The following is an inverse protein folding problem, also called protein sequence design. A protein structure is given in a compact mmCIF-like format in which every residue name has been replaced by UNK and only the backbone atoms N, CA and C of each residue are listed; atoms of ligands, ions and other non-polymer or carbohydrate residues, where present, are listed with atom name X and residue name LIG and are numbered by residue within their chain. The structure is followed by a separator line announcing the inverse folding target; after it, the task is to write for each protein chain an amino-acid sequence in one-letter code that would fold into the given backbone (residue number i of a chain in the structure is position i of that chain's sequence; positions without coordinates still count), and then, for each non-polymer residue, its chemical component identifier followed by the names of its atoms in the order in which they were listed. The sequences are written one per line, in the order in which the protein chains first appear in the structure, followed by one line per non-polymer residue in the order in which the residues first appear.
data_IF_790786637424
#
_entry.id   IF_790786637424
#
_cell.length_a   1.000
_cell.length_b   1.000
_cell.length_c   1.000
_cell.angle_alpha   90.00
_cell.angle_beta   90.00
_cell.angle_gamma   90.00
#
_symmetry.space_group_name_H-M   'P 1'
#
loop_
_entity.id
_entity.type
_entity.pdbx_description
1 polymer ?
#
# COMPACT_ATOMS: atom_id res chain seq x y z
N UNK A 1 8.51 -10.97 9.62
CA UNK A 1 9.94 -10.93 9.29
C UNK A 1 10.86 -11.71 9.43
N UNK A 2 11.23 -12.09 10.89
CA UNK A 2 11.99 -13.42 11.67
C UNK A 2 11.53 -14.78 10.57
N UNK A 3 10.31 -14.81 10.66
CA UNK A 3 9.94 -15.82 10.18
C UNK A 3 10.22 -16.34 8.92
N UNK A 4 10.29 -15.69 8.32
CA UNK A 4 10.55 -15.32 6.59
C UNK A 4 12.07 -15.09 6.46
N UNK A 5 13.17 -15.23 7.47
CA UNK A 5 14.58 -14.92 6.71
C UNK A 5 14.37 -13.68 6.51
N UNK A 6 13.79 -12.38 7.26
CA UNK A 6 13.93 -10.90 6.38
C UNK A 6 13.83 -10.02 8.09
N UNK A 7 14.62 -10.57 8.78
CA UNK A 7 14.81 -9.73 10.01
C UNK A 7 15.71 -8.71 9.93
N UNK A 8 15.39 -7.36 10.36
CA UNK A 8 15.39 -6.02 10.17
C UNK A 8 15.11 -5.62 8.70
N UNK A 9 15.19 -5.93 7.61
CA UNK A 9 15.09 -4.97 6.41
C UNK A 9 14.10 -4.58 6.09
N UNK A 10 12.52 -5.04 6.92
CA UNK A 10 11.33 -3.95 6.85
C UNK A 10 11.56 -3.30 7.85
N UNK A 11 10.18 -2.59 8.46
CA UNK A 11 10.09 -1.19 9.13
C UNK A 11 9.61 -2.00 10.79
N UNK A 12 8.57 -3.17 10.42
CA UNK A 12 8.25 -3.82 11.29
C UNK A 12 8.42 -4.85 11.64
N UNK A 13 8.59 -6.06 13.09
CA UNK A 13 8.22 -6.90 13.11
C UNK A 13 7.87 -8.48 12.03
N UNK A 14 6.50 -7.27 11.92
CA UNK A 14 5.58 -8.25 11.54
C UNK A 14 5.56 -8.12 9.87
N UNK A 15 5.48 -9.57 9.05
CA UNK A 15 5.74 -9.57 7.83
C UNK A 15 4.44 -9.64 6.88
N UNK A 16 3.37 -10.01 7.43
CA UNK A 16 2.05 -9.64 7.09
C UNK A 16 1.06 -10.86 8.27
N UNK A 17 0.17 -10.23 8.36
CA UNK A 17 -0.91 -10.11 9.42
C UNK A 17 -1.76 -11.65 8.46
N UNK A 18 -2.89 -12.45 9.70
CA UNK A 18 -3.67 -12.74 9.85
C UNK A 18 -4.43 -12.08 9.27
N UNK A 19 -5.81 -12.53 8.62
CA UNK A 19 -7.03 -11.56 7.96
C UNK A 19 -7.72 -11.40 9.17
N UNK A 20 -8.06 -10.02 8.80
CA UNK A 20 -8.99 -9.38 10.39
C UNK A 20 -9.92 -8.24 10.04
N UNK A 21 -11.36 -8.40 10.36
CA UNK A 21 -12.41 -7.72 10.33
C UNK A 21 -11.96 -6.31 9.99
N UNK A 22 -12.24 -5.41 9.09
CA UNK A 22 -11.46 -3.88 9.05
C UNK A 22 -13.07 -3.23 8.83
N UNK A 23 -13.72 -3.81 8.00
CA UNK A 23 -15.45 -2.98 8.12
C UNK A 23 -16.67 -3.48 8.03
N UNK A 24 -17.50 -3.27 8.11
CA UNK A 24 -18.90 -3.01 8.63
C UNK A 24 -19.30 -4.14 7.28
N UNK A 25 -20.27 -4.39 6.90
CA UNK A 25 -21.04 -4.52 5.80
C UNK A 25 -21.77 -3.39 5.03
N UNK A 26 -21.99 -2.40 5.97
CA UNK A 26 -22.30 -0.84 5.54
C UNK A 26 -21.92 -0.18 5.17
N UNK A 27 -20.04 -0.12 5.81
CA UNK A 27 -19.20 0.47 4.98
C UNK A 27 -18.64 -0.47 3.80
N UNK A 28 -19.02 -1.56 3.53
CA UNK A 28 -18.53 -2.00 1.75
C UNK A 28 -19.12 -1.73 1.07
N UNK A 29 -21.06 -1.80 1.25
CA UNK A 29 -21.79 -1.05 0.78
C UNK A 29 -21.65 0.49 0.27
N UNK A 30 -21.45 1.21 0.89
CA UNK A 30 -21.43 2.52 0.75
C UNK A 30 -19.90 2.53 0.07
N UNK A 31 -18.77 2.05 0.76
CA UNK A 31 -17.92 2.04 -0.58
C UNK A 31 -17.74 1.74 -1.98
N UNK A 32 -18.51 0.76 -1.77
CA UNK A 32 -18.89 -0.09 -3.42
C UNK A 32 -19.48 1.16 -3.99
N UNK A 33 -20.66 1.34 -3.45
CA UNK A 33 -21.43 2.78 -4.50
C UNK A 33 -20.23 4.00 -5.00
N UNK A 34 -19.11 4.07 -4.09
CA UNK A 34 -18.45 5.11 -4.64
C UNK A 34 -17.89 4.88 -5.74
N UNK A 35 -16.96 3.19 -5.13
CA UNK A 35 -16.13 2.72 -6.19
C UNK A 35 -16.67 2.42 -7.75
N UNK A 36 -17.83 1.88 -7.68
CA UNK A 36 -18.87 1.69 -9.09
C UNK A 36 -19.67 3.32 -9.14
N UNK A 37 -19.46 4.16 -8.77
CA UNK A 37 -20.29 5.27 -9.24
C UNK A 37 -19.84 5.50 -10.36
N UNK A 38 -20.22 6.46 -11.25
CA UNK A 38 -20.36 6.80 -13.22
C UNK A 38 -19.04 7.92 -13.44
N UNK A 39 -18.95 9.03 -11.94
CA UNK A 39 -17.52 9.15 -11.88
C UNK A 39 -16.56 8.91 -12.32
N UNK A 40 -16.26 8.09 -11.10
CA UNK A 40 -15.18 7.27 -10.49
C UNK A 40 -14.80 6.17 -11.90
N UNK A 41 -16.15 5.34 -12.58
CA UNK A 41 -15.58 4.36 -13.36
C UNK A 41 -15.27 5.37 -14.86
N UNK A 42 -15.76 6.50 -15.11
CA UNK A 42 -15.78 7.50 -16.22
C UNK A 42 -13.48 7.69 -15.90
N UNK A 43 -13.08 8.47 -14.74
CA UNK A 43 -12.17 9.51 -14.68
C UNK A 43 -11.10 8.75 -13.22
N UNK A 44 -11.13 7.18 -12.79
CA UNK A 44 -10.44 6.66 -12.32
C UNK A 44 -10.02 5.43 -12.48
N UNK A 45 -10.43 4.77 -13.61
CA UNK A 45 -10.49 3.59 -14.29
C UNK A 45 -9.72 3.64 -15.21
N UNK A 46 -8.06 2.39 -14.89
CA UNK A 46 -7.03 2.42 -16.03
C UNK A 46 -7.19 0.86 -16.13
N UNK A 47 -6.85 0.65 -17.53
CA UNK A 47 -6.31 -0.93 -17.76
C UNK A 47 -5.11 -0.70 -18.70
N UNK A 48 -3.90 -1.42 -18.42
CA UNK A 48 -2.58 -1.84 -18.70
C UNK A 48 -2.01 -3.38 -19.06
N UNK A 49 -0.89 -3.73 -19.40
CA UNK A 49 -0.70 -5.03 -19.42
C UNK A 49 -0.34 -5.66 -18.43
N UNK A 50 -0.12 -4.73 -17.46
CA UNK A 50 0.06 -5.75 -15.87
C UNK A 50 -1.46 -5.47 -15.05
N UNK A 51 -2.64 -4.55 -15.27
CA UNK A 51 -3.81 -4.32 -14.60
C UNK A 51 -4.91 -4.58 -15.42
N UNK A 52 -5.44 -5.58 -15.51
CA UNK A 52 -6.89 -5.55 -16.78
C UNK A 52 -8.11 -4.55 -16.32
N UNK A 53 -8.27 -4.06 -15.57
CA UNK A 53 -8.94 -3.32 -14.89
C UNK A 53 -8.83 -2.93 -13.16
N UNK A 54 -8.48 -1.70 -13.08
CA UNK A 54 -7.97 -1.18 -12.00
C UNK A 54 -8.86 0.31 -11.69
N UNK A 55 -8.97 0.57 -10.73
CA UNK A 55 -9.74 2.20 -9.84
C UNK A 55 -8.86 2.48 -9.32
N UNK A 56 -8.26 3.75 -9.87
CA UNK A 56 -7.11 4.58 -8.59
C UNK A 56 -7.35 5.93 -8.92
N UNK A 57 -7.23 6.95 -7.62
CA UNK A 57 -6.90 8.26 -7.83
C UNK A 57 -8.25 8.87 -7.61
N UNK A 58 -9.24 8.14 -7.14
CA UNK A 58 -10.74 9.19 -6.92
C UNK A 58 -10.28 10.33 -6.12
N UNK A 59 -9.84 10.12 -4.42
CA UNK A 59 -9.86 10.87 -4.21
C UNK A 59 -11.27 11.52 -3.28
N UNK A 60 -11.07 12.49 -2.32
CA UNK A 60 -12.13 12.95 -1.65
C UNK A 60 -13.08 13.27 -2.28
N UNK A 61 -13.27 14.03 -3.33
CA UNK A 61 -14.13 14.23 -4.46
C UNK A 61 -15.45 13.61 -4.83
N UNK A 62 -14.70 12.04 -5.05
CA UNK A 62 -15.26 11.09 -5.53
C UNK A 62 -15.96 10.30 -4.56
N UNK A 63 -15.04 9.59 -3.56
CA UNK A 63 -15.33 9.04 -2.86
C UNK A 63 -14.67 9.79 -1.45
N UNK A 64 -15.71 10.56 -1.08
CA UNK A 64 -15.50 11.00 0.23
C UNK A 64 -15.58 10.07 1.40
N UNK A 65 -16.70 8.79 1.53
CA UNK A 65 -16.67 7.80 2.58
C UNK A 65 -15.67 7.19 2.69
N UNK A 66 -15.27 6.52 1.46
CA UNK A 66 -13.52 5.77 1.28
C UNK A 66 -12.56 6.54 2.31
N UNK A 67 -12.02 8.12 1.61
CA UNK A 67 -11.08 8.19 2.11
C UNK A 67 -11.15 8.66 3.73
N UNK A 68 -12.58 9.61 4.52
CA UNK A 68 -12.74 9.58 5.83
C UNK A 68 -12.60 8.59 6.71
N UNK A 69 -12.66 7.11 6.07
CA UNK A 69 -13.07 5.84 6.71
C UNK A 69 -11.75 5.21 6.81
N UNK A 70 -10.72 5.64 5.45
CA UNK A 70 -9.28 5.26 5.67
C UNK A 70 -8.31 6.44 6.29
N UNK A 71 -8.82 7.15 6.58
CA UNK A 71 -8.01 8.45 7.48
C UNK A 71 -8.79 8.44 8.97
N UNK A 72 -9.43 7.98 9.46
CA UNK A 72 -9.91 7.99 10.55
C UNK A 72 -9.35 7.39 11.10
N UNK A 73 -9.30 8.04 12.95
CA UNK A 73 -8.42 7.92 13.82
C UNK A 73 -8.44 6.06 14.30
N UNK A 74 -9.60 5.69 14.02
CA UNK A 74 -10.13 4.04 14.70
C UNK A 74 -9.77 2.96 13.22
N UNK A 75 -9.56 3.20 12.22
CA UNK A 75 -8.96 2.75 11.32
C UNK A 75 -7.31 3.39 10.99
N UNK A 76 -6.73 3.84 11.49
CA UNK A 76 -5.76 4.29 11.84
C UNK A 76 -5.44 3.11 12.86
N UNK A 77 -5.38 3.30 14.22
CA UNK A 77 -5.25 2.65 15.07
C UNK A 77 -5.26 0.82 15.00
N UNK A 78 -6.25 0.54 14.05
CA UNK A 78 -6.63 -1.06 13.68
C UNK A 78 -5.24 -1.23 13.31
N UNK A 79 -5.06 -0.56 12.46
CA UNK A 79 -4.00 -0.76 11.21
C UNK A 79 -2.48 -0.73 11.65
N UNK A 80 -2.44 0.01 12.90
CA UNK A 80 -1.01 0.35 13.53
C UNK A 80 -0.99 -0.86 14.08
N UNK A 81 -2.03 -1.39 15.41
CA UNK A 81 -1.71 -2.53 15.82
C UNK A 81 -1.56 -3.52 15.31
N UNK A 82 -2.06 -4.02 13.92
CA UNK A 82 -2.10 -4.75 13.39
C UNK A 82 -0.70 -5.47 12.88
N UNK A 83 -0.15 -3.76 12.12
CA UNK A 83 1.41 -3.98 11.84
C UNK A 83 1.87 -3.64 12.87
N UNK A 84 2.18 -3.74 13.90
CA UNK A 84 2.58 -3.88 14.90
C UNK A 84 3.92 -2.69 15.08
N UNK A 85 2.92 -1.15 14.04
CA UNK A 85 4.25 0.02 14.05
C UNK A 85 3.24 1.01 14.07
N UNK A 86 3.37 2.31 14.51
CA UNK A 86 2.33 2.98 14.32
C UNK A 86 2.12 4.04 12.86
N UNK A 87 1.04 3.67 12.01
CA UNK A 87 0.79 4.00 10.73
C UNK A 87 0.26 5.41 10.58
N UNK A 88 0.21 5.69 9.39
CA UNK A 88 -0.57 6.88 8.72
C UNK A 88 -0.68 6.64 7.29
N UNK A 89 -1.55 6.79 6.49
CA UNK A 89 -1.91 6.72 5.22
C UNK A 89 -0.68 7.57 4.70
N UNK A 90 -0.74 6.96 3.17
CA UNK A 90 0.23 7.75 2.63
C UNK A 90 0.13 8.96 2.08
N UNK A 91 -1.02 9.44 1.20
CA UNK A 91 -1.60 10.74 0.31
C UNK A 91 -2.31 10.38 -0.68
N UNK A 92 -3.54 11.32 -0.08
CA UNK A 92 -4.97 10.68 -0.64
C UNK A 92 -5.52 10.12 -1.99
N UNK A 93 -4.38 10.37 -3.06
CA UNK A 93 -4.23 9.97 -4.29
C UNK A 93 -4.07 8.35 -3.98
N UNK A 94 -3.41 8.26 -3.06
CA UNK A 94 -3.08 6.29 -2.76
C UNK A 94 -4.43 5.68 -2.16
N UNK A 95 -5.40 6.18 -1.83
CA UNK A 95 -6.54 6.03 -0.87
C UNK A 95 -7.42 4.76 -1.83
N UNK A 96 -7.46 3.74 -1.33
CA UNK A 96 -8.56 2.83 -1.90
C UNK A 96 -8.23 2.52 -3.58
N UNK A 97 -6.69 2.35 -3.72
CA UNK A 97 -6.61 1.58 -4.97
C UNK A 97 -7.24 0.23 -5.12
N UNK A 98 -8.83 -0.15 -6.15
CA UNK A 98 -9.21 -1.39 -6.43
C UNK A 98 -8.87 -1.73 -7.66
N UNK A 99 -8.78 -3.27 -7.11
CA UNK A 99 -8.37 -4.19 -8.32
C UNK A 99 -9.84 -4.73 -8.57
N UNK A 100 -10.25 -5.14 -10.11
CA UNK A 100 -11.49 -5.85 -10.44
C UNK A 100 -10.66 -6.79 -11.07
N UNK A 101 -11.24 -8.38 -10.41
CA UNK A 101 -11.20 -9.63 -11.45
C UNK A 101 -12.91 -9.74 -11.87
N UNK A 102 -13.03 -10.16 -13.22
CA UNK A 102 -14.52 -10.98 -13.38
C UNK A 102 -13.93 -12.05 -14.28
N UNK A 103 -14.77 -13.47 -13.66
CA UNK A 103 -14.52 -14.16 -14.43
C UNK A 103 -15.43 -14.50 -15.58
N UNK A 104 -14.76 -14.83 -17.18
CA UNK A 104 -15.29 -14.62 -17.96
C UNK A 104 -16.03 -16.04 -18.31
N UNK A 105 -17.33 -16.50 -18.32
CA UNK A 105 -18.32 -17.83 -18.68
C UNK A 105 -17.15 -18.41 -19.81
N UNK A 106 -17.33 -17.42 -20.50
CA UNK A 106 -16.60 -18.26 -21.70
C UNK A 106 -15.17 -18.94 -22.25
N UNK A 107 -14.54 -18.92 -20.99
CA UNK A 107 -12.71 -19.18 -20.96
C UNK A 107 -12.36 -20.26 -20.01
N UNK A 108 -13.68 -21.32 -19.68
CA UNK A 108 -13.63 -22.63 -19.26
C UNK A 108 -12.24 -23.94 -20.04
N UNK A 109 -12.01 -23.33 -21.05
CA UNK A 109 -11.61 -24.60 -21.59
C UNK A 109 -10.05 -24.00 -22.46
N UNK A 110 -9.36 -23.21 -21.77
CA UNK A 110 -7.89 -22.44 -21.67
C UNK A 110 -6.96 -23.33 -20.84
N UNK A 111 -6.36 -24.61 -20.88
CA UNK A 111 -5.46 -25.34 -20.19
C UNK A 111 -4.07 -25.00 -19.38
N UNK A 112 -3.82 -23.82 -20.19
CA UNK A 112 -2.64 -23.16 -20.08
C UNK A 112 -2.82 -21.64 -19.76
N UNK A 113 -3.21 -21.38 -18.78
CA UNK A 113 -3.46 -19.74 -18.46
C UNK A 113 -2.43 -19.59 -16.81
N UNK A 114 -2.02 -18.62 -17.33
CA UNK A 114 -0.69 -17.92 -15.97
C UNK A 114 -1.68 -18.24 -14.60
N UNK A 115 -0.90 -18.68 -13.78
CA UNK A 115 -1.98 -18.99 -12.42
C UNK A 115 -1.63 -17.56 -11.48
N UNK A 116 -0.94 -17.13 -11.96
CA UNK A 116 -1.20 -15.28 -11.37
C UNK A 116 -1.95 -14.16 -11.76
N UNK A 117 -2.25 -13.70 -11.14
CA UNK A 117 -2.99 -12.46 -11.35
C UNK A 117 -2.24 -11.01 -11.41
N UNK A 118 -1.44 -11.11 -10.41
CA UNK A 118 -0.55 -10.39 -10.29
C UNK A 118 1.13 -10.82 -10.10
N UNK A 119 1.89 -10.93 -11.36
CA UNK A 119 3.35 -10.95 -10.84
C UNK A 119 4.11 -10.67 -10.11
N UNK A 120 5.33 -11.83 -9.54
CA UNK A 120 6.60 -11.12 -8.34
C UNK A 120 6.59 -9.91 -8.77
N UNK A 121 7.17 -9.32 -7.40
CA UNK A 121 6.68 -7.69 -7.59
C UNK A 121 7.47 -7.33 -6.04
N UNK A 122 7.40 -6.10 -5.75
CA UNK A 122 7.80 -5.08 -4.85
C UNK A 122 6.47 -3.79 -4.61
N UNK A 123 6.15 -4.10 -3.46
CA UNK A 123 5.19 -2.80 -3.14
C UNK A 123 5.86 -1.26 -3.91
N UNK A 124 5.08 -0.42 -4.33
CA UNK A 124 5.78 0.83 -3.72
C UNK A 124 6.03 1.23 -2.63
N UNK A 125 5.18 1.07 -1.85
CA UNK A 125 4.61 1.65 -0.20
C UNK A 125 5.13 0.52 0.33
N UNK A 126 5.64 1.06 1.70
CA UNK A 126 6.25 0.35 2.59
C UNK A 126 5.28 -1.13 3.32
N UNK A 127 4.18 -0.49 3.60
CA UNK A 127 3.34 -1.40 4.17
C UNK A 127 1.90 -1.53 3.20
N UNK A 128 1.18 -2.25 2.91
CA UNK A 128 -0.51 -2.12 2.28
C UNK A 128 -1.36 -2.86 2.81
N UNK A 129 -2.57 -2.38 3.21
CA UNK A 129 -3.57 -2.80 3.65
C UNK A 129 -4.31 -3.29 2.34
N UNK A 130 -4.62 -4.60 2.13
CA UNK A 130 -5.73 -4.94 1.22
C UNK A 130 -7.03 -5.62 1.63
N UNK A 131 -7.91 -5.00 0.96
CA UNK A 131 -9.40 -5.59 1.88
C UNK A 131 -10.56 -6.05 0.71
N UNK A 132 -10.96 -6.80 1.13
CA UNK A 132 -12.15 -7.81 0.32
C UNK A 132 -13.21 -6.93 0.26
N UNK A 133 -13.79 -6.24 -0.70
CA UNK A 133 -15.01 -5.40 -0.86
C UNK A 133 -15.91 -6.05 -1.94
N UNK A 134 -15.47 -7.39 -2.87
CA UNK A 134 -16.16 -8.24 -2.65
C UNK A 134 -16.60 -9.61 -2.24
N UNK A 135 -17.61 -10.37 -2.16
CA UNK A 135 -17.76 -11.90 -1.67
C UNK A 135 -16.85 -12.63 -2.81
N UNK A 136 -15.83 -13.74 -1.66
CA UNK A 136 -15.50 -14.46 -2.07
C UNK A 136 -15.58 -15.79 -1.70
N UNK A 137 -16.88 -15.93 -0.93
CA UNK A 137 -17.61 -17.15 -0.33
C UNK A 137 -17.09 -18.29 -1.98
N UNK A 138 -16.54 -19.57 -1.83
CA UNK A 138 -16.84 -20.31 -3.04
C UNK A 138 -15.38 -20.48 -3.86
N UNK A 139 -14.71 -19.26 -3.94
CA UNK A 139 -14.15 -18.93 -4.37
C UNK A 139 -12.26 -19.97 -3.78
N UNK A 140 -11.69 -20.57 -4.80
CA UNK A 140 -10.87 -21.53 -4.61
C UNK A 140 -8.96 -20.76 -4.85
N UNK A 141 -8.30 -20.45 -4.16
CA UNK A 141 -6.94 -19.98 -5.23
C UNK A 141 -6.62 -18.08 -4.33
N UNK A 142 -6.51 -17.25 -5.10
CA UNK A 142 -6.58 -16.01 -4.67
C UNK A 142 -5.54 -15.17 -2.92
N UNK A 143 -4.90 -16.31 -3.04
CA UNK A 143 -3.71 -15.98 -2.09
C UNK A 143 -2.45 -14.98 -2.19
N UNK A 144 -1.94 -14.34 -1.59
CA UNK A 144 -0.56 -13.53 -1.98
C UNK A 144 0.09 -14.78 -1.50
N UNK A 145 1.18 -15.10 -2.54
CA UNK A 145 2.43 -15.89 -1.88
C UNK A 145 3.95 -15.23 -1.91
N UNK A 146 4.42 -15.25 -1.13
CA UNK A 146 5.57 -14.58 -0.61
C UNK A 146 7.35 -15.17 -0.53
N UNK A 147 8.04 -14.81 -1.19
CA UNK A 147 9.15 -15.52 -1.68
C UNK A 147 10.30 -15.16 -0.50
N UNK A 148 10.70 -16.11 -0.04
CA UNK A 148 12.00 -15.81 1.13
C UNK A 148 13.49 -15.47 0.32
N UNK A 149 14.01 -15.04 1.68
CA UNK A 149 15.29 -15.49 0.72
C UNK A 149 16.43 -16.21 0.38
N UNK A 150 15.87 -17.36 0.55
CA UNK A 150 16.03 -18.78 0.08
C UNK A 150 15.15 -19.54 -1.19
N UNK A 151 14.61 -18.58 -1.54
CA UNK A 151 14.03 -18.82 -2.73
C UNK A 151 12.60 -19.67 -2.63
N UNK A 152 12.87 -19.86 -0.89
CA UNK A 152 11.21 -20.73 -0.28
C UNK A 152 9.92 -20.11 -1.01
N UNK A 153 8.93 -20.34 -1.34
CA UNK A 153 7.47 -19.62 -1.88
C UNK A 153 6.60 -19.78 -0.24
N UNK A 154 6.46 -19.14 0.56
CA UNK A 154 5.52 -19.22 1.33
C UNK A 154 4.22 -18.47 1.05
N UNK A 155 2.92 -19.20 1.43
CA UNK A 155 1.61 -18.34 0.52
C UNK A 155 1.29 -18.09 2.13
N UNK A 156 0.71 -17.08 2.38
CA UNK A 156 0.01 -16.28 3.52
C UNK A 156 -1.17 -16.84 2.95
N UNK A 157 -2.01 -16.69 4.42
CA UNK A 157 -3.63 -17.25 4.10
C UNK A 157 -4.25 -15.97 3.76
N UNK A 158 -4.37 -16.47 2.22
CA UNK A 158 -5.12 -15.58 1.57
C UNK A 158 -6.85 -14.68 1.92
N UNK A 159 -7.30 -14.19 1.21
CA UNK A 159 -8.33 -13.67 1.80
C UNK A 159 -9.44 -14.98 1.06
N UNK A 160 -9.61 -16.01 1.16
CA UNK A 160 -10.29 -16.67 0.86
C UNK A 160 -10.49 -18.27 1.22
N UNK A 161 -9.38 -18.30 2.07
CA UNK A 161 -9.48 -19.54 3.36
C UNK A 161 -10.63 -19.71 4.45
N UNK A 162 -11.80 -20.24 3.92
CA UNK A 162 -12.85 -21.23 4.81
C UNK A 162 -13.52 -20.81 5.93
N UNK A 163 -12.67 -20.32 7.06
CA UNK A 163 -12.86 -19.87 8.11
C UNK A 163 -13.29 -18.01 8.80
N UNK A 164 -12.73 -17.44 8.08
CA UNK A 164 -12.49 -15.74 8.20
C UNK A 164 -12.88 -14.98 7.45
N UNK A 165 -11.96 -15.40 6.11
CA UNK A 165 -11.38 -14.57 5.12
C UNK A 165 -11.94 -14.32 3.64
N UNK A 166 -12.76 -15.01 3.45
CA UNK A 166 -13.67 -14.69 2.14
C UNK A 166 -15.12 -13.96 2.66
N UNK A 167 -14.98 -13.06 3.33
CA UNK A 167 -16.19 -12.23 4.32
C UNK A 167 -15.72 -10.49 3.43
N UNK A 168 -16.91 -10.05 2.96
CA UNK A 168 -16.39 -8.80 2.51
C UNK A 168 -16.02 -8.03 3.77
N UNK A 169 -15.03 -7.09 3.70
CA UNK A 169 -14.77 -6.36 5.01
C UNK A 169 -13.65 -6.87 5.80
N UNK A 170 -13.30 -7.87 5.60
CA UNK A 170 -11.82 -8.45 5.78
C UNK A 170 -10.68 -7.69 5.23
N UNK A 171 -9.72 -7.67 5.91
CA UNK A 171 -8.24 -7.13 5.48
C UNK A 171 -6.92 -7.72 5.45
N UNK A 172 -5.77 -7.98 4.98
CA UNK A 172 -5.17 -8.35 5.56
C UNK A 172 -3.50 -6.95 5.58
N UNK A 173 -2.52 -6.83 5.85
CA UNK A 173 -1.43 -6.22 6.42
C UNK A 173 -0.30 -7.00 5.87
N UNK A 174 0.66 -6.08 4.88
CA UNK A 174 1.51 -6.87 3.90
C UNK A 174 2.48 -5.62 4.03
N UNK A 175 4.44 -6.07 4.41
CA UNK A 175 4.76 -5.05 3.86
C UNK A 175 5.89 -5.22 2.64
N UNK A 176 4.86 -4.99 1.78
CA UNK A 176 5.07 -5.04 0.37
C UNK A 176 6.19 -5.01 0.10
N UNK A 177 6.79 -3.44 0.72
CA UNK A 177 8.15 -2.82 -0.03
C UNK A 177 9.43 -3.77 0.32
N UNK A 178 9.58 -4.23 1.35
CA UNK A 178 10.24 -5.50 1.69
C UNK A 178 10.09 -6.94 1.28
N UNK A 179 9.11 -7.44 0.32
CA UNK A 179 8.95 -8.68 0.77
C UNK A 179 8.24 -8.95 -1.14
N UNK A 180 9.46 -9.68 -1.71
CA UNK A 180 8.64 -10.17 -3.21
C UNK A 180 7.68 -10.93 -2.81
N UNK A 181 7.01 -10.31 -3.65
CA UNK A 181 5.24 -11.18 -3.37
C UNK A 181 4.24 -11.14 -4.88
N UNK A 182 3.10 -12.05 -4.96
CA UNK A 182 2.76 -12.53 -6.31
C UNK A 182 1.00 -12.95 -5.57
N UNK A 183 0.32 -11.91 -6.24
CA UNK A 183 -1.15 -12.74 -5.87
C UNK A 183 -1.71 -13.67 -6.71
N UNK A 184 -2.26 -14.81 -6.11
CA UNK A 184 -2.42 -16.03 -7.41
C UNK A 184 -4.54 -15.76 -8.13
N UNK A 185 -4.24 -15.85 -8.76
CA UNK A 185 -5.68 -16.15 -9.49
C UNK A 185 -6.49 -16.95 -8.83
N UNK A 186 -7.84 -16.46 -8.06
CA UNK A 186 -8.73 -16.73 -7.31
C UNK A 186 -10.08 -17.47 -8.78
N UNK A 187 -10.08 -18.59 -8.52
CA UNK A 187 -11.27 -19.23 -9.25
C UNK A 187 -12.81 -19.46 -8.64
N UNK A 188 -13.76 -19.98 -9.40
CA UNK A 188 -15.07 -20.19 -9.24
C UNK A 188 -16.08 -19.37 -8.01
N UNK A 189 -15.74 -18.07 -8.40
CA UNK A 189 -16.61 -16.83 -8.08
C UNK A 189 -17.13 -15.29 -9.37
N UNK A 190 -18.10 -14.85 -9.18
CA UNK A 190 -18.09 -13.90 -9.76
C UNK A 190 -17.55 -13.03 -10.23
N UNK A 191 -17.05 -12.39 -8.98
CA UNK A 191 -16.05 -11.12 -9.49
C UNK A 191 -15.49 -11.22 -7.73
N UNK A 192 -13.96 -11.28 -8.07
CA UNK A 192 -12.96 -10.77 -7.07
C UNK A 192 -12.57 -9.25 -7.05
N UNK A 193 -13.08 -8.45 -6.39
CA UNK A 193 -12.79 -7.20 -6.06
C UNK A 193 -11.96 -6.94 -4.85
N UNK A 194 -10.90 -6.41 -4.81
CA UNK A 194 -10.17 -5.85 -3.79
C UNK A 194 -9.46 -4.77 -3.65
N UNK A 195 -9.74 -3.76 -2.54
CA UNK A 195 -9.42 -2.37 -2.12
C UNK A 195 -8.05 -2.49 -1.46
N UNK A 196 -6.77 -1.50 -2.01
CA UNK A 196 -5.57 -1.71 -1.69
C UNK A 196 -5.05 -0.16 -0.93
N UNK A 197 -4.79 0.26 0.05
CA UNK A 197 -4.62 1.69 0.49
C UNK A 197 -3.21 1.47 1.36
N UNK A 198 -2.34 1.73 1.14
CA UNK A 198 -0.81 2.16 1.51
C UNK A 198 -0.96 2.67 2.90
N UNK A 199 0.30 2.62 3.44
CA UNK A 199 0.36 3.05 5.19
C UNK A 199 1.84 3.35 4.89
N UNK A 200 2.68 4.54 5.58
CA UNK A 200 3.71 5.13 5.82
C UNK A 200 3.86 5.06 7.26
N UNK A 201 5.41 5.13 8.25
CA UNK A 201 5.31 5.08 9.40
C UNK A 201 4.58 6.38 9.69
N UNK A 202 3.87 6.60 10.76
CA UNK A 202 3.22 7.90 11.34
C UNK A 202 4.75 9.14 11.69
N UNK A 203 5.71 8.31 12.41
CA UNK A 203 6.76 8.78 12.76
C UNK A 203 7.83 9.28 11.68
N UNK A 204 8.18 10.62 11.32
CA UNK A 204 9.08 11.20 10.43
C UNK A 204 10.31 10.19 10.73
N UNK A 205 10.84 9.93 11.86
CA UNK A 205 12.11 9.80 12.00
C UNK A 205 12.24 7.89 11.58
N UNK A 206 11.10 7.21 11.27
CA UNK A 206 11.44 5.66 10.75
C UNK A 206 11.56 5.93 9.54
N UNK A 207 12.88 5.41 8.83
CA UNK A 207 12.77 5.25 7.30
C UNK A 207 11.39 4.56 6.66
N UNK A 208 11.19 5.70 5.33
CA UNK A 208 9.84 5.29 4.42
C UNK A 208 10.91 5.34 2.96
N UNK A 209 10.76 3.76 2.41
CA UNK A 209 11.16 3.85 1.00
C UNK A 209 10.51 3.76 0.24
N UNK A 210 9.39 4.46 0.03
CA UNK A 210 7.80 4.97 -1.23
C UNK A 210 8.85 5.36 -2.20
N UNK A 211 8.83 4.28 -3.13
CA UNK A 211 8.71 4.82 -4.57
C UNK A 211 7.55 5.21 -5.53
N UNK A 212 7.81 5.54 -6.29
CA UNK A 212 6.67 5.20 -7.56
C UNK A 212 6.94 4.82 -8.64
N UNK A 213 7.45 3.70 -8.99
CA UNK A 213 8.26 3.00 -10.09
C UNK A 213 6.64 1.92 -10.26
N UNK A 214 5.77 1.47 -9.73
CA UNK A 214 4.86 0.35 -9.93
C UNK A 214 3.54 0.86 -10.05
N UNK A 215 3.37 2.53 -9.77
CA UNK A 215 2.27 3.13 -8.98
C UNK A 215 2.39 4.03 -10.91
N UNK A 216 3.48 4.68 -10.97
CA UNK A 216 3.90 5.32 -12.25
C UNK A 216 3.18 5.52 -13.60
N UNK A 217 2.80 4.26 -14.06
CA UNK A 217 2.68 3.41 -15.52
C UNK A 217 1.31 3.31 -15.48
N UNK A 218 0.16 3.65 -14.22
CA UNK A 218 -1.35 3.65 -13.64
C UNK A 218 -1.70 4.57 -13.39
N UNK A 219 -1.30 5.90 -13.38
CA UNK A 219 -1.86 7.11 -12.53
C UNK A 219 -1.52 7.94 -13.15
N UNK A 220 -2.51 8.97 -12.80
CA UNK A 220 -2.43 10.47 -12.75
C UNK A 220 -1.19 10.73 -12.75
N UNK A 221 -0.03 11.48 -13.49
CA UNK A 221 0.97 11.70 -12.91
C UNK A 221 1.17 13.15 -12.22
N UNK A 222 -0.02 14.07 -12.44
CA UNK A 222 0.32 15.52 -11.84
C UNK A 222 -0.42 15.54 -10.12
N UNK A 223 -1.39 14.55 -10.11
CA UNK A 223 -1.76 14.20 -8.93
C UNK A 223 -1.06 13.15 -7.82
N UNK A 224 -0.49 12.22 -8.61
CA UNK A 224 0.34 11.42 -7.93
C UNK A 224 1.59 11.79 -7.62
N UNK A 225 2.09 12.56 -8.36
CA UNK A 225 3.77 13.63 -8.03
C UNK A 225 3.34 14.74 -6.65
N UNK A 226 2.10 15.31 -7.10
CA UNK A 226 1.43 16.53 -6.47
C UNK A 226 1.40 16.05 -4.54
N UNK A 227 0.75 14.81 -4.51
CA UNK A 227 0.76 14.23 -2.84
C UNK A 227 1.73 13.52 -2.68
N UNK A 228 2.50 12.61 -3.78
CA UNK A 228 4.03 12.35 -3.07
C UNK A 228 4.77 13.14 -3.03
N UNK A 229 4.89 14.28 -3.57
CA UNK A 229 6.19 15.25 -3.22
C UNK A 229 5.63 16.27 -2.06
N UNK A 230 4.36 16.62 -1.79
CA UNK A 230 3.66 16.78 -0.32
C UNK A 230 4.36 16.49 0.94
N UNK A 231 3.61 15.18 0.92
CA UNK A 231 4.22 14.41 2.30
C UNK A 231 6.13 14.77 2.09
N UNK A 232 6.19 13.95 1.13
CA UNK A 232 7.76 13.66 1.23
C UNK A 232 8.28 15.47 1.78
N UNK A 233 8.40 16.20 1.36
CA UNK A 233 8.83 17.47 2.02
C UNK A 233 8.02 17.89 2.99
N UNK A 234 7.07 17.60 3.61
CA UNK A 234 6.68 17.38 5.13
C UNK A 234 7.28 17.12 5.85
N UNK A 235 7.93 15.64 5.88
CA UNK A 235 8.67 14.91 6.44
C UNK A 235 9.81 15.24 6.71
N UNK A 236 10.37 16.41 5.72
CA UNK A 236 12.01 16.54 5.23
C UNK A 236 11.45 18.08 6.71
N UNK A 237 10.76 18.85 6.67
CA UNK A 237 10.29 19.77 7.55
C UNK A 237 10.22 19.34 8.52
N UNK A 238 9.42 18.61 9.44
CA UNK A 238 9.39 17.66 10.74
C UNK A 238 10.61 17.20 11.29
N UNK A 239 11.49 16.82 10.36
CA UNK A 239 12.89 15.55 10.81
C UNK A 239 13.74 17.26 10.89
N UNK A 240 13.75 18.34 9.79
CA UNK A 240 14.94 19.40 10.16
C UNK A 240 14.12 19.76 11.87
N UNK A 241 12.95 20.29 11.32
CA UNK A 241 12.53 21.22 13.25
C UNK A 241 12.87 20.34 14.52
N UNK A 242 12.51 18.68 13.79
CA UNK A 242 13.04 18.11 14.88
C UNK A 242 14.77 18.43 15.60
N UNK A 243 15.39 18.06 15.00
CA UNK A 243 16.67 18.21 14.66
C UNK A 243 17.40 19.49 15.10
N UNK A 244 17.14 20.37 15.05
CA UNK A 244 17.32 22.50 15.20
C UNK A 244 16.53 22.41 16.71
N UNK A 245 15.66 21.79 17.46
CA UNK A 245 15.05 22.15 18.38
C UNK A 245 16.16 20.70 19.56
N UNK A 246 16.48 19.94 19.02
CA UNK A 246 17.62 18.90 19.83
C UNK A 246 19.18 19.83 19.65
N UNK A 247 19.39 20.77 18.66
CA UNK A 247 20.62 21.72 18.93
C UNK A 247 20.63 22.53 19.44
N UNK A 248 19.08 23.21 19.64
CA UNK A 248 18.94 24.34 20.58
C UNK A 248 18.79 24.24 22.28
N UNK A 249 18.77 22.38 22.21
CA UNK A 249 18.72 22.19 23.31
C UNK A 249 20.25 21.78 23.90
N UNK A 250 20.86 21.05 23.04
CA UNK A 250 22.42 20.56 23.22
C UNK A 250 23.15 22.36 23.40
N UNK A 251 23.00 23.33 23.07
CA UNK A 251 23.76 24.88 22.98
C UNK A 251 23.48 25.05 24.42
N UNK A 252 22.13 24.84 24.76
CA UNK A 252 21.28 25.57 26.01
C UNK A 252 22.08 25.02 27.09
N UNK A 253 22.46 23.64 27.48
CA UNK A 253 22.82 22.60 27.94
C UNK A 253 24.42 22.91 27.85
N UNK A 254 25.08 23.54 27.08
CA UNK A 254 26.61 23.73 26.61
C UNK A 254 27.33 22.41 26.56
N UNK A 255 26.77 21.58 26.26
CA UNK A 255 27.35 20.47 26.17
C UNK A 255 27.98 20.53 24.31
N UNK A 256 29.37 19.70 24.03
CA UNK A 256 30.02 19.50 22.73
C UNK A 256 28.98 19.24 21.68
N UNK A 257 29.31 20.30 20.38
CA UNK A 257 28.84 20.14 19.32
C UNK A 257 29.21 18.87 18.81
N UNK A 258 28.17 17.67 18.49
CA UNK A 258 28.44 16.38 17.64
C UNK A 258 28.92 16.29 16.44
N UNK A 259 29.67 16.95 15.59
CA UNK A 259 30.20 16.39 13.95
C UNK A 259 29.86 15.16 13.70
N UNK A 260 29.58 14.03 14.40
CA UNK A 260 29.46 12.73 13.53
C UNK A 260 28.14 12.38 12.99
N UNK A 261 27.13 12.86 14.77
CA UNK A 261 25.48 12.56 14.50
C UNK A 261 25.01 13.43 13.67
N UNK A 262 25.54 14.54 13.45
CA UNK A 262 25.21 15.96 12.66
C UNK A 262 25.33 15.78 11.20
N UNK A 263 26.52 15.01 10.99
CA UNK A 263 26.77 14.95 9.48
C UNK A 263 25.61 13.48 8.85
N UNK A 264 25.61 12.42 9.98
CA UNK A 264 25.13 11.51 9.85
C UNK A 264 23.25 11.75 9.46
N UNK A 265 23.05 12.78 10.35
CA UNK A 265 21.45 13.13 9.78
C UNK A 265 21.33 13.55 8.50
N UNK A 266 22.62 14.70 8.26
CA UNK A 266 22.29 15.47 6.84
C UNK A 266 22.32 14.56 5.95
N UNK A 267 23.49 13.45 5.64
CA UNK A 267 23.08 12.67 5.14
C UNK A 267 22.17 11.87 4.67
N UNK A 268 21.46 11.26 5.61
CA UNK A 268 20.54 10.86 5.53
C UNK A 268 19.04 10.94 4.84
N UNK A 269 18.71 13.11 5.32
CA UNK A 269 17.98 14.00 4.72
C UNK A 269 18.51 13.61 3.15
N UNK A 270 19.94 13.85 2.65
CA UNK A 270 20.47 14.16 0.91
C UNK A 270 19.99 12.60 0.41
N UNK A 271 20.32 11.51 0.83
CA UNK A 271 19.96 10.12 0.50
C UNK A 271 18.60 10.50 0.10
N UNK A 272 17.23 10.82 1.26
CA UNK A 272 16.20 10.89 1.20
C UNK A 272 15.30 12.06 -0.16
N UNK A 273 16.21 12.96 -0.11
CA UNK A 273 16.28 13.92 -1.37
C UNK A 273 16.69 13.18 -2.59
N UNK A 274 17.89 12.69 -2.85
CA UNK A 274 17.99 11.97 -4.10
C UNK A 274 17.16 10.79 -4.54
N UNK A 275 16.67 9.96 -3.47
CA UNK A 275 15.46 8.67 -3.66
C UNK A 275 14.26 10.04 -4.21
N UNK A 276 13.57 10.79 -3.41
CA UNK A 276 12.58 11.78 -4.02
C UNK A 276 12.96 12.40 -5.35
N UNK A 277 13.94 12.76 -5.84
CA UNK A 277 14.30 13.40 -7.06
C UNK A 277 14.33 12.18 -8.30
N UNK A 278 14.54 10.82 -7.70
CA UNK A 278 14.52 9.45 -8.62
C UNK A 278 13.31 9.17 -8.79
N UNK A 279 12.43 9.84 -8.24
CA UNK A 279 10.65 9.41 -8.39
C UNK A 279 10.11 10.53 -9.27
N UNK A 280 10.90 11.63 -9.54
CA UNK A 280 10.24 12.71 -10.25
C UNK A 280 10.50 12.41 -11.58
N UNK A 281 9.96 11.78 -12.65
CA UNK A 281 10.00 11.59 -14.01
C UNK A 281 9.32 12.26 -14.86
N UNK A 282 10.21 13.20 -15.78
CA UNK A 282 9.42 14.06 -16.88
C UNK A 282 8.66 13.17 -17.93
N UNK A 283 7.53 12.72 -17.87
CA UNK A 283 6.81 12.21 -18.79
C UNK A 283 6.46 12.79 -19.99
N UNK A 284 6.33 12.38 -21.41
CA UNK A 284 5.90 12.75 -22.58
C UNK A 284 4.45 12.41 -21.76
N UNK A 285 3.35 13.22 -22.71
CA UNK A 285 2.13 13.15 -22.47
C UNK A 285 1.68 12.10 -23.90
N UNK A 286 1.50 10.85 -23.27
CA UNK A 286 1.01 10.06 -24.30
C UNK A 286 -0.76 10.47 -24.35
N UNK A 287 -0.26 11.00 -25.93
CA UNK A 287 -1.51 11.87 -26.39
C UNK A 287 -2.18 10.52 -27.06
#
# INVERSE_FOLDING_TARGET
MKEIGLEGHGISSIAASEPFPLFTMEAIKQIRAEVFSEPVLRDCQYTSSFTKNMIRGMGRERAPFSCDAWTSPELLACVSQVAGIDLTWCFDYEIGSVNISIEDQDKQNAHNQDPTAFAWHYDSFPIVCVTMISDCEGMTGGETAMRTPSGEIKKIRGPTMRHLTGIKGTAIILQGRYIEHQALKALGGRERTTMITPFRPKSPMIRDESVLTTCRAISNWSDLYHGYTEYRLELLEERFRAKLKEERRREQAKWRFDVRETRKFLMEQKLYLETTIAELVEMEDID
#
